data_IF_782940517282
#
_entry.id   IF_782940517282
#
_cell.length_a   1.000
_cell.length_b   1.000
_cell.length_c   1.000
_cell.angle_alpha   90.00
_cell.angle_beta   90.00
_cell.angle_gamma   90.00
#
_symmetry.space_group_name_H-M   'P 1'
#
loop_
_entity.id
_entity.type
_entity.pdbx_description
1 polymer ?
#
# COMPACT_ATOMS: atom_id res chain seq x y z
N UNK A 1 1.58 -13.48 14.04
CA UNK A 1 1.61 -12.43 13.15
C UNK A 1 1.72 -11.02 13.16
N UNK A 2 2.16 -9.84 13.58
CA UNK A 2 1.71 -8.40 14.09
C UNK A 2 1.43 -7.71 12.49
N UNK A 3 0.64 -6.93 13.02
CA UNK A 3 -0.36 -5.76 12.27
C UNK A 3 -0.12 -4.40 13.01
N UNK A 4 0.17 -3.75 12.27
CA UNK A 4 0.34 -2.11 12.49
C UNK A 4 -0.73 -1.32 11.52
N UNK A 5 -1.59 -0.83 12.08
CA UNK A 5 -2.63 0.28 11.83
C UNK A 5 -2.34 2.01 11.64
N UNK A 6 -1.38 2.05 10.80
CA UNK A 6 -0.88 3.76 10.86
C UNK A 6 -1.93 4.46 10.71
N UNK A 7 -2.99 4.35 9.65
CA UNK A 7 -3.95 5.49 9.46
C UNK A 7 -3.48 6.22 7.72
N UNK A 8 -3.28 7.34 7.64
CA UNK A 8 -3.22 8.04 6.37
C UNK A 8 -1.58 8.34 6.52
N UNK A 9 -1.15 8.00 5.05
CA UNK A 9 0.63 8.76 4.82
C UNK A 9 0.31 10.85 4.38
N UNK A 10 1.47 10.49 4.69
CA UNK A 10 1.44 12.03 3.74
C UNK A 10 1.23 12.52 2.37
N UNK A 11 0.33 13.70 2.31
CA UNK A 11 -0.20 14.05 1.25
C UNK A 11 0.90 14.65 0.04
N UNK A 12 2.25 15.14 0.87
CA UNK A 12 3.13 15.62 0.18
C UNK A 12 4.15 14.53 -0.58
N UNK A 13 4.66 14.62 -1.47
CA UNK A 13 5.54 13.10 -2.24
C UNK A 13 6.77 12.75 -1.67
N UNK A 14 7.47 14.17 -1.10
CA UNK A 14 8.70 13.99 -0.37
C UNK A 14 8.37 13.01 1.08
N UNK A 15 7.49 13.57 1.78
CA UNK A 15 7.12 13.21 2.89
C UNK A 15 6.91 11.61 2.82
N UNK A 16 5.69 11.67 2.24
CA UNK A 16 5.12 10.48 1.49
C UNK A 16 6.33 9.11 1.50
N UNK A 17 7.25 9.65 0.45
CA UNK A 17 8.13 8.19 0.37
C UNK A 17 9.06 8.14 1.17
N UNK A 18 9.00 9.27 1.94
CA UNK A 18 10.10 9.18 3.33
C UNK A 18 9.68 7.67 4.47
N UNK A 19 7.80 8.29 4.42
CA UNK A 19 7.50 7.61 5.60
C UNK A 19 6.93 5.97 4.93
N UNK A 20 6.81 6.02 3.90
CA UNK A 20 7.12 4.55 2.67
C UNK A 20 8.25 3.46 3.05
N UNK A 21 9.10 4.19 2.72
CA UNK A 21 10.60 3.83 3.68
C UNK A 21 10.66 2.97 4.83
N UNK A 22 10.51 3.59 5.60
CA UNK A 22 10.43 3.82 7.23
C UNK A 22 9.10 2.55 7.49
N UNK A 23 7.97 2.71 6.77
CA UNK A 23 6.97 1.02 7.24
C UNK A 23 7.74 0.10 6.41
N UNK A 24 8.15 0.17 4.98
CA UNK A 24 8.82 -1.03 4.36
C UNK A 24 10.34 -1.60 5.58
N UNK A 25 10.83 -0.72 6.30
CA UNK A 25 11.96 -1.26 7.20
C UNK A 25 11.09 -1.78 8.33
N UNK A 26 9.62 -1.60 8.93
CA UNK A 26 8.89 -1.96 10.04
C UNK A 26 8.97 -3.06 10.20
N UNK A 27 8.02 -3.18 8.72
CA UNK A 27 7.65 -4.85 8.12
C UNK A 27 8.55 -5.90 8.00
N UNK A 28 9.61 -5.25 7.73
CA UNK A 28 11.01 -6.28 7.41
C UNK A 28 11.63 -6.40 8.98
N UNK A 29 11.95 -5.50 9.58
CA UNK A 29 12.42 -5.36 10.89
C UNK A 29 11.78 -6.88 11.84
N UNK A 30 10.41 -6.16 11.68
CA UNK A 30 9.53 -6.69 13.10
C UNK A 30 8.40 -7.97 12.19
N UNK A 31 8.48 -8.43 11.30
CA UNK A 31 7.51 -9.21 10.63
C UNK A 31 6.21 -9.07 10.93
N UNK A 32 6.35 -7.71 10.58
CA UNK A 32 5.10 -6.63 10.85
C UNK A 32 4.05 -6.03 9.79
N UNK A 33 2.90 -6.47 9.54
CA UNK A 33 2.20 -5.93 8.41
C UNK A 33 2.12 -4.88 9.00
N UNK A 34 1.71 -3.90 7.58
CA UNK A 34 1.73 -1.75 7.86
C UNK A 34 0.26 -2.21 7.21
N UNK A 35 -0.22 -1.67 7.60
CA UNK A 35 -1.37 -1.12 7.11
C UNK A 35 -1.95 0.50 7.38
N UNK A 36 -2.28 0.78 5.82
CA UNK A 36 -2.77 2.24 5.88
C UNK A 36 -3.19 2.71 4.85
N UNK A 37 -3.80 4.05 4.41
CA UNK A 37 -5.26 4.15 4.07
C UNK A 37 -4.93 5.69 3.43
N UNK A 38 -5.77 5.79 2.18
CA UNK A 38 -5.75 7.13 1.85
C UNK A 38 -7.16 7.64 1.21
N UNK A 39 -7.16 8.86 0.80
CA UNK A 39 -8.49 9.42 0.41
C UNK A 39 -8.69 8.53 -0.90
N UNK A 40 -9.59 8.51 -1.50
CA UNK A 40 -9.90 7.77 -2.70
C UNK A 40 -9.53 8.24 -3.75
N UNK A 41 -9.64 9.65 -4.02
CA UNK A 41 -9.33 11.18 -4.73
C UNK A 41 -7.34 10.42 -4.71
N UNK A 42 -6.84 10.28 -3.52
CA UNK A 42 -5.01 10.14 -4.15
C UNK A 42 -5.04 8.84 -4.24
N UNK A 43 -5.46 7.63 -4.12
CA UNK A 43 -5.01 6.35 -3.91
C UNK A 43 -3.96 6.01 -5.18
N UNK A 44 -4.41 6.37 -6.37
CA UNK A 44 -3.49 6.32 -7.42
C UNK A 44 -2.10 7.13 -6.79
N UNK A 45 -1.91 8.17 -6.40
CA UNK A 45 -0.29 8.46 -6.34
C UNK A 45 -0.07 7.86 -5.03
N UNK A 46 -0.60 7.61 -4.33
CA UNK A 46 -0.22 6.34 -2.82
C UNK A 46 0.30 5.51 -3.81
N UNK A 47 -0.41 4.63 -5.19
CA UNK A 47 0.43 3.57 -5.33
C UNK A 47 1.44 3.35 -6.09
N UNK A 48 1.19 4.64 -6.86
CA UNK A 48 2.27 4.84 -7.45
C UNK A 48 3.88 4.82 -6.80
N UNK A 49 3.49 5.75 -5.51
CA UNK A 49 4.68 5.71 -4.83
C UNK A 49 5.41 4.52 -3.54
N UNK A 50 4.10 3.54 -3.41
CA UNK A 50 4.88 2.30 -2.95
C UNK A 50 5.10 1.67 -4.18
N UNK A 51 4.80 1.64 -5.53
CA UNK A 51 5.99 0.59 -6.50
C UNK A 51 6.94 0.77 -7.24
N UNK A 52 7.18 2.79 -7.14
CA UNK A 52 8.54 3.67 -7.19
C UNK A 52 9.36 3.14 -5.75
N UNK A 53 9.21 3.01 -4.59
CA UNK A 53 10.01 3.60 -3.74
C UNK A 53 10.18 1.93 -2.98
N UNK A 54 9.70 1.07 -2.66
CA UNK A 54 9.60 -0.55 -1.99
C UNK A 54 10.51 -1.39 -2.94
N UNK A 55 11.26 -2.04 -2.14
CA UNK A 55 12.28 -3.32 -2.73
C UNK A 55 11.00 -4.43 -3.83
N UNK A 56 11.83 -4.83 -4.97
CA UNK A 56 10.71 -5.94 -6.22
C UNK A 56 9.92 -6.81 -4.96
N UNK A 57 10.77 -7.90 -4.23
CA UNK A 57 10.00 -8.51 -3.25
C UNK A 57 8.98 -8.23 -2.30
N UNK A 58 9.11 -7.00 -1.97
CA UNK A 58 8.32 -6.43 -0.81
C UNK A 58 6.84 -6.54 -1.50
N UNK A 59 5.85 -7.46 -0.47
CA UNK A 59 4.67 -7.64 -0.39
C UNK A 59 3.75 -6.26 -0.39
N UNK A 60 2.74 -6.15 -1.47
CA UNK A 60 1.71 -5.64 -0.81
C UNK A 60 0.63 -5.96 -1.85
N UNK A 61 -0.68 -5.64 0.02
CA UNK A 61 -1.90 -6.28 -0.72
C UNK A 61 -3.00 -4.85 -0.71
N UNK A 62 -3.78 -5.19 -2.22
CA UNK A 62 -4.61 -3.82 -2.26
C UNK A 62 -6.13 -4.70 -1.75
N UNK A 63 -6.54 -3.80 -0.82
CA UNK A 63 -8.03 -4.20 -0.98
C UNK A 63 -9.12 -3.26 -0.84
N UNK A 64 -9.83 -3.55 -2.02
CA UNK A 64 -11.02 -2.36 -2.86
C UNK A 64 -12.23 -2.84 -2.33
N UNK A 65 -12.87 -1.96 -1.84
CA UNK A 65 -14.58 -1.98 -1.90
C UNK A 65 -15.07 -2.86 -0.82
N UNK A 66 -14.25 -3.25 0.27
CA UNK A 66 -14.51 -4.53 0.79
C UNK A 66 -16.03 -4.12 1.62
N UNK A 67 -16.44 -5.59 1.52
CA UNK A 67 -18.13 -5.69 1.77
C UNK A 67 -18.84 -5.08 1.02
N UNK A 68 -18.38 -4.95 -0.28
CA UNK A 68 -19.01 -4.24 -1.41
C UNK A 68 -19.15 -5.39 -2.52
N UNK A 69 -20.36 -5.14 -3.24
CA UNK A 69 -20.29 -6.66 -4.72
C UNK A 69 -18.84 -5.78 -5.41
N UNK A 70 -18.09 -5.45 -5.43
CA UNK A 70 -17.16 -4.63 -6.37
C UNK A 70 -15.79 -5.03 -5.49
N UNK A 71 -16.01 -5.77 -4.36
CA UNK A 71 -15.05 -6.07 -3.73
C UNK A 71 -14.08 -6.69 -4.54
N UNK A 72 -12.66 -6.06 -3.99
CA UNK A 72 -10.95 -7.05 -4.62
C UNK A 72 -10.19 -7.13 -3.51
N UNK A 73 -9.47 -8.21 -3.52
CA UNK A 73 -8.48 -8.05 -2.92
C UNK A 73 -7.48 -8.97 -2.87
N UNK A 74 -6.59 -8.54 -3.50
CA UNK A 74 -5.30 -8.64 -4.62
C UNK A 74 -4.00 -8.62 -3.93
N UNK A 75 -2.92 -9.39 -3.81
CA UNK A 75 -1.44 -9.65 -3.32
C UNK A 75 -0.84 -9.90 -4.27
N UNK A 76 0.43 -9.43 -4.29
CA UNK A 76 1.52 -8.99 -4.94
C UNK A 76 2.73 -9.11 -4.85
N UNK A 77 3.73 -9.41 -5.13
CA UNK A 77 5.45 -8.82 -4.78
C UNK A 77 5.07 -7.13 -5.47
N UNK A 78 6.14 -6.57 -5.17
CA UNK A 78 6.14 -4.96 -6.15
C UNK A 78 6.78 -5.11 -7.25
N UNK A 79 7.76 -5.89 -7.66
CA UNK A 79 7.79 -6.18 -9.00
C UNK A 79 6.40 -6.88 -9.92
N UNK A 80 5.56 -7.70 -9.10
CA UNK A 80 4.24 -8.07 -9.86
C UNK A 80 3.39 -6.78 -10.13
N UNK A 81 3.14 -5.84 -9.55
CA UNK A 81 2.26 -4.63 -9.52
C UNK A 81 2.88 -3.67 -10.35
N UNK A 82 4.42 -3.65 -10.28
CA UNK A 82 4.74 -2.88 -11.51
C UNK A 82 4.31 -3.45 -12.96
N UNK A 83 3.88 -4.72 -13.13
CA UNK A 83 3.38 -5.15 -14.36
C UNK A 83 2.25 -5.29 -14.47
N UNK A 84 1.52 -4.90 -13.25
CA UNK A 84 -0.20 -5.50 -13.25
C UNK A 84 -0.73 -4.30 -12.63
N UNK A 85 -0.52 -3.16 -13.12
CA UNK A 85 -1.09 -1.93 -12.18
C UNK A 85 -2.75 -1.48 -12.40
N UNK A 86 -3.05 -1.11 -11.32
CA UNK A 86 -4.62 -0.98 -10.81
C UNK A 86 -4.94 0.45 -10.77
N UNK A 87 -6.25 0.44 -11.51
CA UNK A 87 -7.27 1.86 -11.02
C UNK A 87 -7.90 1.75 -9.69
N UNK A 88 -7.79 2.98 -8.84
CA UNK A 88 -8.04 2.73 -7.39
C UNK A 88 -8.42 4.39 -7.58
N UNK A 89 -8.35 4.61 -8.23
CA UNK A 89 -9.74 6.15 -8.05
C UNK A 89 -11.03 6.10 -7.68
N UNK A 90 -11.30 6.83 -6.99
CA UNK A 90 -12.60 7.04 -6.41
C UNK A 90 -12.86 5.45 -5.58
N UNK A 91 -12.55 4.98 -5.39
CA UNK A 91 -12.71 3.72 -4.78
C UNK A 91 -11.92 3.67 -3.09
N UNK A 92 -12.79 2.96 -1.84
CA UNK A 92 -12.30 3.01 -0.67
C UNK A 92 -10.81 1.29 -0.94
N UNK A 93 -9.52 2.16 -0.35
CA UNK A 93 -8.84 1.12 -0.30
C UNK A 93 -8.06 0.91 1.03
N UNK A 94 -7.64 -0.03 1.09
CA UNK A 94 -7.02 -0.34 2.50
C UNK A 94 -5.35 -1.33 1.85
N UNK A 95 -4.22 -0.59 1.79
CA UNK A 95 -3.14 -1.15 1.72
C UNK A 95 -2.41 -1.83 2.31
N UNK A 96 -1.80 -3.23 2.65
CA UNK A 96 -0.75 -3.89 3.39
C UNK A 96 0.31 -3.90 2.84
N UNK A 97 1.36 -3.81 3.43
CA UNK A 97 2.29 -3.73 3.28
C UNK A 97 3.70 -4.71 4.16
N UNK A 98 4.06 -5.52 3.70
CA UNK A 98 4.72 -6.80 3.96
C UNK A 98 5.67 -7.29 3.71
N UNK A 99 6.51 -7.92 4.10
CA UNK A 99 7.78 -9.17 3.74
C UNK A 99 7.74 -10.24 3.08
#
# INVERSE_FOLDING_TARGET
QSFAFVGYLPAEKSARTKRIRELESLAYRFSQTQIFIETPYRNNHLFESLIAVCSPQTMLCVATDIACPTQQIISGSIAWWKRNKIELNKRNTVFLLSK
#
